data_IF_692576948942
#
_entry.id   IF_692576948942
#
_cell.length_a   1.000
_cell.length_b   1.000
_cell.length_c   1.000
_cell.angle_alpha   90.00
_cell.angle_beta   90.00
_cell.angle_gamma   90.00
#
_symmetry.space_group_name_H-M   'P 1'
#
loop_
_entity.id
_entity.type
_entity.pdbx_description
1 polymer ?
#
# COMPACT_ATOMS: atom_id res chain seq x y z
N UNK A 1 -7.06 12.27 -22.01
CA UNK A 1 -6.83 13.48 -21.01
C UNK A 1 -7.34 12.59 -19.67
N UNK A 2 -6.26 12.52 -18.67
CA UNK A 2 -6.64 12.27 -18.09
C UNK A 2 -6.64 13.34 -16.58
N UNK A 3 -8.09 13.67 -16.01
CA UNK A 3 -8.58 14.44 -15.62
C UNK A 3 -7.78 14.38 -14.18
N UNK A 4 -6.77 14.68 -13.54
CA UNK A 4 -5.89 15.16 -12.34
C UNK A 4 -7.08 16.83 -11.79
N UNK A 5 -8.38 15.86 -11.37
CA UNK A 5 -9.16 16.53 -10.41
C UNK A 5 -8.42 17.11 -8.76
N UNK A 6 -7.78 18.80 -8.69
CA UNK A 6 -6.94 18.71 -7.45
C UNK A 6 -7.56 18.74 -6.26
N UNK A 7 -8.91 18.25 -6.15
CA UNK A 7 -9.94 18.61 -4.83
C UNK A 7 -10.61 17.07 -4.81
N UNK A 8 -9.75 16.14 -5.53
CA UNK A 8 -10.16 14.64 -4.56
C UNK A 8 -8.76 13.85 -3.28
N UNK A 9 -9.59 14.01 -2.59
CA UNK A 9 -8.66 13.17 -1.57
C UNK A 9 -7.80 11.76 -1.58
N UNK A 10 -6.82 11.78 -1.15
CA UNK A 10 -6.65 9.86 -1.32
C UNK A 10 -7.48 9.16 -0.44
N UNK A 11 -8.41 9.60 0.55
CA UNK A 11 -9.39 8.65 1.33
C UNK A 11 -10.82 9.24 1.04
N UNK A 12 -11.27 10.02 0.02
CA UNK A 12 -12.56 9.63 -0.62
C UNK A 12 -12.36 8.90 -1.89
N UNK A 13 -11.25 8.46 -2.77
CA UNK A 13 -10.78 7.59 -3.40
C UNK A 13 -10.57 6.32 -2.84
N UNK A 14 -9.99 5.99 -1.55
CA UNK A 14 -10.17 4.90 -1.47
C UNK A 14 -11.59 4.30 -0.54
N UNK A 15 -12.60 5.35 0.03
CA UNK A 15 -13.90 4.87 0.63
C UNK A 15 -14.63 4.55 -0.91
N UNK A 16 -14.31 5.28 -2.11
CA UNK A 16 -15.13 4.76 -3.41
C UNK A 16 -14.77 3.79 -3.87
N UNK A 17 -13.63 2.89 -3.65
CA UNK A 17 -12.75 1.67 -4.09
C UNK A 17 -13.35 0.74 -3.73
N UNK A 18 -13.31 0.74 -2.29
CA UNK A 18 -13.93 -0.12 -1.23
C UNK A 18 -15.69 -0.36 -1.26
N UNK A 19 -16.40 0.81 -1.85
CA UNK A 19 -17.69 0.68 -1.89
C UNK A 19 -17.80 -0.33 -3.28
N UNK A 20 -16.71 0.54 -4.35
CA UNK A 20 -17.76 0.10 -5.53
C UNK A 20 -16.92 -1.98 -5.52
N UNK A 21 -15.88 -2.19 -4.91
CA UNK A 21 -15.67 -3.82 -4.25
C UNK A 21 -16.74 -4.58 -3.59
N UNK A 22 -17.34 -3.74 -2.37
CA UNK A 22 -18.49 -4.47 -1.50
C UNK A 22 -19.59 -3.59 -2.25
N UNK A 23 -19.91 -3.83 -3.46
CA UNK A 23 -21.13 -3.55 -4.55
C UNK A 23 -22.14 -2.29 -3.48
N UNK A 24 -21.57 -1.80 -2.93
CA UNK A 24 -22.35 -0.68 -2.48
C UNK A 24 -22.37 0.85 -3.10
N UNK A 25 -21.52 0.87 -4.27
CA UNK A 25 -22.03 1.78 -5.35
C UNK A 25 -23.59 1.90 -5.95
N UNK A 26 -24.08 3.14 -6.38
CA UNK A 26 -25.57 2.96 -7.06
C UNK A 26 -25.14 2.86 -8.43
N UNK A 27 -26.70 2.12 -9.47
CA UNK A 27 -26.18 1.56 -10.15
C UNK A 27 -25.17 2.22 -11.51
N UNK A 28 -25.79 3.65 -11.51
CA UNK A 28 -25.34 4.51 -12.43
C UNK A 28 -24.08 4.56 -12.33
N UNK A 29 -23.50 5.02 -11.05
CA UNK A 29 -22.00 5.35 -10.51
C UNK A 29 -20.86 3.81 -10.82
N UNK A 30 -21.40 3.14 -10.12
CA UNK A 30 -20.98 1.58 -10.54
C UNK A 30 -20.80 1.56 -12.56
N UNK A 31 -21.84 1.70 -13.20
CA UNK A 31 -21.60 1.36 -14.21
C UNK A 31 -20.33 2.68 -15.34
N UNK A 32 -20.77 3.70 -14.31
CA UNK A 32 -19.65 4.63 -15.17
C UNK A 32 -17.95 4.36 -15.07
N UNK A 33 -18.31 3.57 -13.58
CA UNK A 33 -16.66 3.39 -13.26
C UNK A 33 -15.80 1.98 -13.79
N UNK A 34 -17.20 0.96 -14.51
CA UNK A 34 -16.97 -0.04 -15.06
C UNK A 34 -16.35 0.36 -16.44
N UNK A 35 -17.06 1.04 -17.06
CA UNK A 35 -16.71 1.87 -18.16
C UNK A 35 -15.32 2.32 -18.38
N UNK A 36 -14.74 3.20 -17.13
CA UNK A 36 -13.70 3.52 -17.08
C UNK A 36 -12.58 2.75 -16.58
N UNK A 37 -12.98 1.40 -16.69
CA UNK A 37 -12.23 0.42 -15.97
C UNK A 37 -11.49 -0.40 -17.51
N UNK A 38 -12.60 0.07 -18.13
CA UNK A 38 -12.04 -0.85 -19.87
C UNK A 38 -11.44 0.10 -20.55
N UNK A 39 -11.53 1.17 -20.06
CA UNK A 39 -11.16 2.19 -21.17
C UNK A 39 -9.23 2.94 -20.31
N UNK A 40 -9.45 2.28 -19.34
CA UNK A 40 -8.17 2.67 -18.37
C UNK A 40 -6.94 1.38 -17.87
N UNK A 41 -6.09 1.12 -18.74
CA UNK A 41 -5.20 0.26 -18.54
C UNK A 41 -4.81 0.51 -17.00
N UNK A 42 -3.87 1.19 -16.36
CA UNK A 42 -3.39 1.99 -15.37
C UNK A 42 -4.52 2.02 -14.29
N UNK A 43 -5.62 2.36 -14.18
CA UNK A 43 -6.55 2.07 -12.91
C UNK A 43 -7.61 0.52 -13.00
N UNK A 44 -7.25 -0.24 -14.10
CA UNK A 44 -7.02 -2.17 -13.45
C UNK A 44 -6.50 -2.42 -12.62
N UNK A 45 -4.81 -2.33 -13.20
CA UNK A 45 -3.53 -2.47 -12.44
C UNK A 45 -3.77 -2.22 -11.00
N UNK A 46 -3.49 -0.58 -10.88
CA UNK A 46 -4.27 0.06 -9.49
C UNK A 46 -5.55 -1.12 -8.66
N UNK A 47 -6.12 -1.04 -9.17
CA UNK A 47 -7.52 -2.00 -8.49
C UNK A 47 -7.25 -3.00 -7.93
N UNK A 48 -6.16 -3.39 -9.25
CA UNK A 48 -5.52 -5.30 -8.50
C UNK A 48 -4.79 -5.26 -7.55
N UNK A 49 -4.23 -4.08 -7.01
CA UNK A 49 -2.62 -4.12 -6.45
C UNK A 49 -3.66 -3.72 -4.93
N UNK A 50 -4.73 -2.68 -5.22
CA UNK A 50 -6.11 -2.57 -4.21
C UNK A 50 -6.43 -3.83 -3.09
N UNK A 51 -6.82 -4.52 -4.24
CA UNK A 51 -7.17 -5.75 -4.10
C UNK A 51 -6.50 -6.88 -3.10
N UNK A 52 -5.22 -6.91 -3.36
CA UNK A 52 -4.16 -7.28 -2.87
C UNK A 52 -3.84 -7.39 -1.79
N UNK A 53 -3.94 -6.05 -1.37
CA UNK A 53 -3.72 -4.93 -0.30
C UNK A 53 -5.02 -5.46 0.81
N UNK A 54 -6.24 -5.71 0.17
CA UNK A 54 -7.00 -6.12 1.22
C UNK A 54 -7.30 -7.04 1.47
N UNK A 55 -6.98 -8.38 0.71
CA UNK A 55 -6.37 -9.97 0.95
C UNK A 55 -5.39 -9.86 1.83
N UNK A 56 -4.27 -9.61 2.34
CA UNK A 56 -2.73 -9.29 2.81
C UNK A 56 -3.73 -8.83 4.49
N UNK A 57 -3.90 -7.68 4.49
CA UNK A 57 -4.72 -7.11 5.60
C UNK A 57 -5.28 -8.40 6.09
N UNK A 58 -6.11 -8.77 5.79
CA UNK A 58 -7.31 -9.68 6.33
C UNK A 58 -6.65 -10.82 6.26
N UNK A 59 -5.53 -11.15 5.91
CA UNK A 59 -4.62 -12.50 5.93
C UNK A 59 -4.03 -12.46 7.51
N UNK A 60 -3.26 -10.83 7.96
CA UNK A 60 -2.65 -10.94 9.43
C UNK A 60 -3.99 -10.64 10.06
N UNK A 61 -4.69 -9.86 9.76
CA UNK A 61 -5.57 -9.99 11.27
C UNK A 61 -6.31 -11.53 11.94
N UNK A 62 -6.20 -11.98 10.18
CA UNK A 62 -7.04 -13.74 11.01
C UNK A 62 -5.78 -14.22 12.17
N UNK A 63 -4.52 -14.18 11.12
CA UNK A 63 -3.50 -14.54 12.17
C UNK A 63 -2.98 -14.26 13.53
N UNK A 64 -2.92 -12.95 13.41
CA UNK A 64 -2.98 -12.16 14.97
C UNK A 64 -4.87 -12.93 15.73
N UNK A 65 -5.52 -13.32 15.34
CA UNK A 65 -6.94 -13.58 15.91
C UNK A 65 -6.54 -14.89 16.78
N UNK A 66 -5.92 -15.76 16.63
CA UNK A 66 -4.98 -16.78 17.61
C UNK A 66 -4.33 -16.06 18.52
N UNK A 67 -3.88 -15.23 18.75
CA UNK A 67 -2.91 -14.47 19.33
C UNK A 67 -2.84 -13.21 20.25
N UNK A 68 -3.70 -12.62 20.03
CA UNK A 68 -4.21 -10.90 20.76
C UNK A 68 -5.50 -10.67 21.23
N UNK A 69 -5.30 -12.12 22.18
CA UNK A 69 -6.49 -11.76 23.68
C UNK A 69 -5.16 -11.36 24.78
N UNK A 70 -4.42 -10.20 24.36
CA UNK A 70 -4.17 -9.45 25.57
C UNK A 70 -2.83 -8.09 24.74
N UNK A 71 -3.20 -6.96 24.52
CA UNK A 71 -2.89 -6.17 25.02
C UNK A 71 -4.18 -4.55 24.78
N UNK A 72 -4.40 -4.18 25.35
CA UNK A 72 -4.98 -3.21 25.71
C UNK A 72 -4.19 -1.87 25.33
N UNK A 73 -3.54 -1.42 24.33
CA UNK A 73 -2.48 -0.54 24.26
C UNK A 73 -3.32 0.90 23.59
N UNK A 74 -4.24 2.01 23.99
CA UNK A 74 -4.04 3.04 23.58
C UNK A 74 -3.13 3.52 22.83
N UNK A 75 -3.07 3.57 21.24
CA UNK A 75 -1.39 3.58 20.42
C UNK A 75 -2.34 4.20 19.40
N UNK A 76 -1.91 5.33 18.63
CA UNK A 76 -1.86 6.39 17.55
C UNK A 76 -2.03 5.33 16.06
N UNK A 77 -2.82 5.83 15.56
CA UNK A 77 -3.00 4.75 14.25
C UNK A 77 -2.14 4.92 13.04
N UNK A 78 -0.81 5.68 13.46
CA UNK A 78 -0.12 5.90 12.60
C UNK A 78 1.56 5.34 12.98
N UNK A 79 1.80 4.32 13.93
CA UNK A 79 3.15 4.02 14.26
C UNK A 79 3.33 2.52 13.69
N UNK A 80 4.24 2.63 12.56
CA UNK A 80 4.72 1.26 12.29
C UNK A 80 6.05 0.87 12.93
N UNK A 81 6.34 -0.28 13.87
CA UNK A 81 7.06 0.07 14.91
C UNK A 81 8.30 -0.39 13.62
N UNK A 82 9.29 0.54 13.76
CA UNK A 82 9.96 0.74 13.18
C UNK A 82 11.29 -0.08 13.73
N UNK A 83 11.05 -1.15 13.25
CA UNK A 83 11.85 -2.44 13.74
C UNK A 83 13.70 -2.33 13.11
N UNK A 84 14.25 -1.95 13.35
CA UNK A 84 15.71 -1.17 13.27
C UNK A 84 16.22 -2.82 12.07
N UNK A 85 16.72 -2.25 10.70
CA UNK A 85 17.25 -3.25 9.98
C UNK A 85 18.65 -3.82 10.58
N UNK A 86 18.48 -5.57 10.63
CA UNK A 86 19.48 -5.82 11.46
C UNK A 86 20.66 -5.32 11.00
N UNK A 87 21.06 -5.66 12.18
CA UNK A 87 22.57 -4.85 12.19
C UNK A 87 24.01 -5.30 10.84
N UNK A 88 23.42 -7.02 10.52
CA UNK A 88 24.40 -7.00 9.63
C UNK A 88 23.93 -6.67 7.85
N UNK A 89 22.80 -6.46 7.78
CA UNK A 89 22.18 -5.70 6.58
C UNK A 89 23.05 -4.24 6.45
N UNK A 90 23.01 -3.64 7.42
CA UNK A 90 23.75 -2.08 7.60
C UNK A 90 25.15 -2.38 7.80
N UNK A 91 25.69 -2.90 7.74
CA UNK A 91 27.61 -3.49 7.73
C UNK A 91 27.09 -3.87 6.21
N UNK A 92 26.47 -5.28 5.61
CA UNK A 92 26.63 -5.05 4.02
C UNK A 92 26.94 -3.85 3.68
N UNK A 93 25.92 -3.16 3.62
CA UNK A 93 25.37 -1.80 2.78
C UNK A 93 26.83 -0.95 2.93
N UNK A 94 27.48 -0.59 3.93
CA UNK A 94 28.16 -0.18 4.57
C UNK A 94 29.56 -0.39 3.83
N UNK A 95 29.65 -1.65 4.16
CA UNK A 95 31.18 -1.86 3.48
C UNK A 95 31.27 -2.21 1.83
N UNK A 96 29.76 -2.19 1.40
CA UNK A 96 29.66 -2.21 -0.11
C UNK A 96 30.19 -0.61 -0.49
N UNK A 97 29.75 0.26 -0.16
CA UNK A 97 29.95 1.67 -0.13
C UNK A 97 31.21 1.98 0.19
N UNK A 98 32.00 1.25 0.93
CA UNK A 98 33.69 1.90 1.63
C UNK A 98 34.09 1.03 0.76
N UNK A 99 33.65 0.18 -0.35
CA UNK A 99 34.80 -0.28 -1.46
C UNK A 99 34.17 -0.15 -2.76
N UNK A 100 33.03 0.62 -2.59
CA UNK A 100 32.65 1.26 -3.98
C UNK A 100 33.18 2.95 -4.22
N UNK A 101 33.98 3.22 -2.85
CA UNK A 101 34.60 4.69 -2.60
C UNK A 101 36.33 4.68 -3.01
N UNK A 102 36.33 3.13 -2.16
CA UNK A 102 37.93 2.75 -2.56
C UNK A 102 38.29 2.80 -4.30
N UNK A 103 37.54 2.07 -4.92
CA UNK A 103 37.67 1.63 -6.59
C UNK A 103 37.18 3.39 -7.43
N UNK A 104 37.03 4.34 -6.79
CA UNK A 104 37.31 5.86 -7.82
C UNK A 104 38.53 6.05 -7.87
N UNK A 105 39.43 6.08 -7.42
CA UNK A 105 40.44 6.66 -7.40
C UNK A 105 42.02 5.98 -8.49
N UNK A 106 40.96 5.31 -9.57
CA UNK A 106 42.11 5.45 -10.49
C UNK A 106 41.46 5.45 -12.32
N UNK A 107 41.39 6.84 -12.39
CA UNK A 107 41.50 6.80 -14.25
C UNK A 107 42.79 8.66 -13.91
#
# INVERSE_FOLDING_TARGET
MHGHRPDISCREVSEFLLAYLDRELDEPSRAEFELHLKLCPPCVNYLEGYRDTIALVRACTRDDAEGAAAKSCEGQPNQRPKKAPPEGLIQAILSAKCRAAAGKSSE
#
